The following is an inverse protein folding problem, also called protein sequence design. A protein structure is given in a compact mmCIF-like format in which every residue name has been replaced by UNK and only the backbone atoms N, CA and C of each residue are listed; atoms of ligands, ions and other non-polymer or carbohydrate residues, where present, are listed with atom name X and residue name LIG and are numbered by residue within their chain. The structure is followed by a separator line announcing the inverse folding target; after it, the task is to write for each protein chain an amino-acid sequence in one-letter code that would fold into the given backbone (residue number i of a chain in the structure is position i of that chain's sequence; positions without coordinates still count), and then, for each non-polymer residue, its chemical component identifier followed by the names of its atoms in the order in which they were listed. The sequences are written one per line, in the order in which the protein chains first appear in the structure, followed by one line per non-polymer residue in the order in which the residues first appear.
data_IF_000328162837
#
_entry.id   IF_000328162837
#
_cell.length_a   1.000
_cell.length_b   1.000
_cell.length_c   1.000
_cell.angle_alpha   90.00
_cell.angle_beta   90.00
_cell.angle_gamma   90.00
#
_symmetry.space_group_name_H-M   'P 1'
#
loop_
_entity.id
_entity.type
_entity.pdbx_description
1 polymer ?
#
# COMPACT_ATOMS: atom_id res chain seq x y z
N UNK A 1 -48.39 33.81 34.29
CA UNK A 1 -47.91 33.88 32.77
C UNK A 1 -46.43 33.36 33.58
N UNK A 2 -46.09 31.90 32.92
CA UNK A 2 -45.48 31.29 33.55
C UNK A 2 -43.94 31.74 33.11
N UNK A 3 -42.64 31.80 33.87
CA UNK A 3 -41.40 31.42 33.15
C UNK A 3 -40.63 30.88 34.56
N UNK A 4 -40.69 29.25 34.57
CA UNK A 4 -39.69 28.71 35.15
C UNK A 4 -38.28 28.39 35.08
N UNK A 5 -37.22 29.32 35.42
CA UNK A 5 -36.29 28.95 34.79
C UNK A 5 -35.71 27.99 35.39
N UNK A 6 -35.28 26.64 34.53
CA UNK A 6 -34.95 25.54 35.71
C UNK A 6 -33.22 25.05 35.17
N UNK A 7 -32.66 25.79 36.37
CA UNK A 7 -31.57 25.71 36.49
C UNK A 7 -30.81 24.36 36.46
N UNK A 8 -30.42 23.94 35.77
CA UNK A 8 -29.45 22.07 35.53
C UNK A 8 -28.28 22.21 36.55
N UNK A 9 -28.25 21.04 37.63
CA UNK A 9 -27.27 21.49 38.31
C UNK A 9 -25.87 20.87 37.78
N UNK A 10 -24.62 21.60 37.58
CA UNK A 10 -23.66 21.59 36.96
C UNK A 10 -22.97 20.39 37.32
N UNK A 11 -23.53 19.32 38.31
CA UNK A 11 -22.77 17.80 38.52
C UNK A 11 -22.92 17.06 37.40
N UNK A 12 -23.65 17.17 36.42
CA UNK A 12 -23.22 16.14 35.73
C UNK A 12 -22.45 16.17 34.40
N UNK A 13 -22.35 17.31 34.14
CA UNK A 13 -20.96 17.76 32.89
C UNK A 13 -20.16 16.89 33.58
N UNK A 14 -19.49 17.11 35.07
CA UNK A 14 -18.11 16.62 35.55
C UNK A 14 -18.40 15.27 35.75
N UNK A 15 -19.37 14.34 36.11
CA UNK A 15 -19.38 13.23 35.79
C UNK A 15 -19.89 12.63 34.69
N UNK A 16 -20.48 12.79 33.97
CA UNK A 16 -20.55 12.29 32.39
C UNK A 16 -18.97 12.26 31.10
N UNK A 17 -18.23 13.67 31.57
CA UNK A 17 -17.46 14.26 31.03
C UNK A 17 -15.97 12.87 31.29
N UNK A 18 -15.62 12.45 32.51
CA UNK A 18 -14.84 11.27 32.19
C UNK A 18 -15.54 10.21 31.31
N UNK A 19 -17.05 9.97 31.22
CA UNK A 19 -17.26 8.34 31.07
C UNK A 19 -17.28 8.57 29.45
N UNK A 20 -17.67 10.51 28.72
CA UNK A 20 -17.15 9.97 27.51
C UNK A 20 -15.82 9.73 27.17
N UNK A 21 -14.69 10.17 27.45
CA UNK A 21 -13.42 10.43 28.19
C UNK A 21 -12.89 8.74 27.64
N UNK A 22 -13.45 8.05 28.86
CA UNK A 22 -13.18 6.82 28.75
C UNK A 22 -13.80 5.99 27.78
N UNK A 23 -15.21 6.35 27.02
CA UNK A 23 -15.44 5.65 26.10
C UNK A 23 -14.49 5.82 24.53
N UNK A 24 -14.28 7.62 25.03
CA UNK A 24 -13.21 8.28 23.47
C UNK A 24 -12.08 7.28 23.19
N UNK A 25 -11.16 7.15 24.40
CA UNK A 25 -10.14 6.37 24.73
C UNK A 25 -10.41 5.09 24.43
N UNK A 26 -11.32 4.58 24.42
CA UNK A 26 -11.85 2.89 24.27
C UNK A 26 -11.81 2.78 22.98
N UNK A 27 -12.56 4.19 21.95
CA UNK A 27 -12.88 3.95 20.48
C UNK A 27 -11.48 3.71 20.39
N UNK A 28 -10.76 4.64 20.25
CA UNK A 28 -9.46 5.15 19.83
C UNK A 28 -8.31 3.90 19.79
N UNK A 29 -8.73 3.34 20.77
CA UNK A 29 -7.68 1.72 20.98
C UNK A 29 -7.82 0.88 20.20
N UNK A 30 -9.77 0.81 20.05
CA UNK A 30 -10.19 -0.11 19.00
C UNK A 30 -10.12 0.05 17.75
N UNK A 31 -10.01 1.37 17.39
CA UNK A 31 -9.94 1.77 15.97
C UNK A 31 -8.01 1.59 15.75
N UNK A 32 -7.58 2.06 16.56
CA UNK A 32 -5.88 1.90 16.18
C UNK A 32 -5.41 -0.22 16.34
N UNK A 33 -6.07 -0.83 17.09
CA UNK A 33 -5.81 -2.21 17.45
C UNK A 33 -6.59 -2.79 15.81
N UNK A 34 -7.18 -2.44 15.54
CA UNK A 34 -8.20 -3.44 14.35
C UNK A 34 -8.41 -2.61 12.70
N UNK A 35 -8.47 -1.28 13.03
CA UNK A 35 -8.98 -0.50 11.63
C UNK A 35 -7.14 -0.06 11.16
N UNK A 36 -6.43 0.52 11.78
CA UNK A 36 -5.29 1.83 11.34
C UNK A 36 -4.26 1.64 12.24
N UNK A 37 -3.52 1.38 11.25
CA UNK A 37 -1.80 0.99 11.90
C UNK A 37 -0.78 1.81 11.31
N UNK A 38 0.04 2.74 12.20
CA UNK A 38 1.44 3.47 11.41
C UNK A 38 2.36 2.36 11.11
N UNK A 39 2.92 2.97 9.94
CA UNK A 39 4.17 2.52 9.55
C UNK A 39 5.06 3.27 9.42
N UNK A 40 6.70 3.27 9.25
CA UNK A 40 7.82 4.12 8.99
C UNK A 40 8.37 3.87 8.04
N UNK A 41 8.90 4.94 6.71
CA UNK A 41 9.89 4.59 5.98
C UNK A 41 10.72 4.36 6.06
N UNK A 42 11.43 2.71 6.27
CA UNK A 42 13.29 3.33 6.03
C UNK A 42 13.80 3.27 5.18
N UNK A 43 13.10 2.89 3.59
CA UNK A 43 14.39 2.69 2.72
C UNK A 43 13.67 3.61 1.43
N UNK A 44 14.39 3.67 0.22
CA UNK A 44 13.73 3.77 -0.66
C UNK A 44 13.17 3.49 -1.81
N UNK A 45 13.14 2.32 -1.53
CA UNK A 45 12.35 1.54 -2.60
C UNK A 45 10.54 1.82 -3.20
N UNK A 46 10.44 2.64 -2.16
CA UNK A 46 9.18 3.70 -3.05
C UNK A 46 9.40 5.40 -3.28
N UNK A 47 10.55 5.86 -3.50
CA UNK A 47 10.70 7.04 -3.88
C UNK A 47 10.03 7.77 -4.98
N UNK A 48 10.45 8.98 -4.80
CA UNK A 48 9.30 9.78 -5.19
C UNK A 48 8.00 9.44 -4.73
N UNK A 49 7.39 8.50 -4.22
CA UNK A 49 6.18 8.26 -3.83
C UNK A 49 6.24 8.78 -2.32
N UNK A 50 6.80 7.32 -1.79
CA UNK A 50 7.20 7.60 -0.43
C UNK A 50 8.68 7.62 -0.21
N UNK A 51 8.72 9.08 0.96
CA UNK A 51 10.44 9.13 0.76
C UNK A 51 10.98 8.39 2.30
N UNK A 52 12.31 8.63 2.82
CA UNK A 52 12.64 8.36 3.94
C UNK A 52 11.97 9.07 4.72
N UNK A 53 11.56 8.51 5.96
CA UNK A 53 11.29 8.92 7.57
C UNK A 53 9.67 8.87 7.33
N UNK A 54 9.09 8.57 5.83
CA UNK A 54 7.55 9.08 6.11
C UNK A 54 7.07 8.53 6.69
N UNK A 55 6.01 9.20 7.32
CA UNK A 55 5.01 7.78 8.42
C UNK A 55 3.94 8.01 7.17
N UNK A 56 3.36 6.37 7.15
CA UNK A 56 1.86 6.53 6.62
C UNK A 56 0.79 5.80 7.27
N UNK A 57 -0.49 6.00 7.01
CA UNK A 57 -1.53 5.33 7.73
C UNK A 57 -1.84 4.34 6.68
N UNK A 58 -2.10 3.11 7.45
CA UNK A 58 -2.64 1.81 6.65
C UNK A 58 -4.04 1.15 6.80
N UNK A 59 -4.92 1.68 6.44
CA UNK A 59 -5.90 0.73 6.93
C UNK A 59 -6.07 -0.62 6.46
N UNK A 60 -6.63 -1.62 7.60
CA UNK A 60 -6.52 -3.11 7.81
C UNK A 60 -7.31 -4.12 7.34
N UNK A 61 -8.56 -3.34 7.70
CA UNK A 61 -9.60 -4.06 7.39
C UNK A 61 -10.16 -4.03 6.10
N UNK A 62 -9.56 -2.90 4.93
CA UNK A 62 -10.18 -3.02 3.74
C UNK A 62 -10.37 -4.40 2.76
N UNK A 63 -9.13 -5.10 3.66
CA UNK A 63 -9.11 -6.57 2.66
C UNK A 63 -9.69 -7.18 3.34
N UNK A 64 -10.36 -7.12 3.86
CA UNK A 64 -11.09 -8.25 4.96
C UNK A 64 -13.16 -8.30 4.11
N UNK A 65 -13.36 -7.24 3.01
CA UNK A 65 -14.48 -7.43 2.37
C UNK A 65 -13.92 -7.26 1.19
N UNK A 66 -12.57 -7.18 0.60
CA UNK A 66 -12.50 -6.78 -1.23
C UNK A 66 -11.25 -7.67 -1.34
N UNK A 67 -10.74 -7.56 -2.32
CA UNK A 67 -9.42 -8.00 -2.90
C UNK A 67 -8.69 -6.44 -3.03
N UNK A 68 -7.33 -6.38 -2.99
CA UNK A 68 -6.47 -5.56 -3.46
C UNK A 68 -6.36 -5.21 -5.08
N UNK A 69 -6.32 -3.97 -5.06
CA UNK A 69 -7.03 -3.81 -6.63
C UNK A 69 -5.03 -3.18 -7.45
N UNK A 70 -5.13 -3.19 -8.46
CA UNK A 70 -4.10 -2.90 -9.39
C UNK A 70 -3.70 -1.17 -9.24
N UNK A 71 -2.52 -0.71 -8.87
CA UNK A 71 -2.28 0.73 -8.51
C UNK A 71 -2.13 1.14 -7.02
N UNK A 72 -2.95 0.52 -6.13
CA UNK A 72 -2.76 0.63 -4.64
C UNK A 72 -1.50 0.08 -4.25
N UNK A 73 -1.05 1.00 -3.32
CA UNK A 73 0.03 0.87 -2.12
C UNK A 73 -0.52 0.24 -1.14
N UNK A 74 0.11 -1.73 -0.76
CA UNK A 74 0.08 -2.09 0.11
C UNK A 74 1.26 -2.43 1.12
N UNK A 75 0.91 -2.72 2.22
CA UNK A 75 2.18 -3.40 3.23
C UNK A 75 1.94 -4.63 3.22
N UNK A 76 2.49 -5.93 3.54
CA UNK A 76 2.35 -6.97 3.27
C UNK A 76 3.37 -7.81 4.12
N UNK A 77 3.48 -8.54 4.54
CA UNK A 77 4.65 -9.68 5.12
C UNK A 77 4.92 -10.08 4.39
N UNK A 78 7.01 -10.08 3.97
CA UNK A 78 7.54 -10.73 3.30
C UNK A 78 8.19 -12.03 3.19
N UNK A 79 7.55 -13.13 2.34
CA UNK A 79 8.08 -13.79 2.55
C UNK A 79 9.76 -14.27 3.01
N UNK A 80 9.79 -15.39 3.77
CA UNK A 80 11.13 -15.55 4.15
C UNK A 80 12.10 -15.64 2.96
N UNK A 81 12.15 -15.89 1.96
CA UNK A 81 12.72 -15.14 0.88
C UNK A 81 13.22 -14.44 0.32
N UNK A 82 12.48 -13.63 0.68
CA UNK A 82 12.45 -11.94 0.24
C UNK A 82 13.22 -11.24 1.56
N UNK A 83 13.09 -11.45 2.45
CA UNK A 83 13.91 -10.55 3.88
C UNK A 83 14.54 -11.33 4.31
N UNK A 84 15.33 -12.40 4.18
CA UNK A 84 15.89 -13.07 4.62
C UNK A 84 15.66 -13.61 5.92
N UNK A 85 14.57 -13.02 6.76
CA UNK A 85 14.33 -12.85 8.04
C UNK A 85 13.35 -13.87 8.19
N UNK A 86 13.50 -15.29 9.05
CA UNK A 86 12.61 -16.02 9.47
C UNK A 86 10.95 -15.79 10.22
N UNK A 87 11.62 -14.43 11.25
CA UNK A 87 10.64 -13.67 11.70
C UNK A 87 9.30 -12.80 10.98
N UNK A 88 9.77 -12.80 10.01
CA UNK A 88 9.30 -12.08 9.04
C UNK A 88 9.32 -10.19 8.68
N UNK A 89 8.90 -9.53 8.04
CA UNK A 89 8.99 -8.42 7.66
C UNK A 89 8.49 -7.83 6.84
N UNK A 90 7.86 -6.13 7.34
CA UNK A 90 6.74 -5.81 6.47
C UNK A 90 7.48 -5.07 5.39
N UNK A 91 7.13 -5.14 4.20
CA UNK A 91 7.45 -4.43 3.02
C UNK A 91 6.26 -3.27 2.23
N UNK A 92 6.36 -2.57 1.99
CA UNK A 92 5.53 -2.06 1.20
C UNK A 92 6.09 -1.82 0.15
N UNK A 93 5.10 -2.21 -1.44
CA UNK A 93 5.38 -1.92 -2.68
C UNK A 93 3.73 -1.86 -3.36
N UNK A 94 4.08 -1.20 -4.41
CA UNK A 94 2.11 -0.94 -5.40
C UNK A 94 2.13 -2.48 -5.42
N UNK A 95 0.90 -3.18 -5.98
CA UNK A 95 0.19 -3.71 -6.55
C UNK A 95 0.73 -2.94 -8.01
N UNK A 96 1.10 -4.35 -9.43
CA UNK A 96 1.00 -4.03 -10.43
C UNK A 96 0.39 -4.81 -11.22
N UNK A 97 0.17 -6.50 -10.89
CA UNK A 97 -1.07 -7.43 -11.90
C UNK A 97 -1.36 -7.91 -10.00
N UNK A 98 -2.74 -8.12 -10.60
CA UNK A 98 -3.17 -8.93 -9.64
C UNK A 98 -4.04 -10.20 -9.99
N UNK A 99 -3.94 -11.55 -9.13
CA UNK A 99 -5.07 -13.01 -9.84
C UNK A 99 -5.62 -12.73 -11.22
N UNK A 100 -5.09 -13.77 -12.36
CA UNK A 100 -5.19 -13.96 -13.64
C UNK A 100 -4.63 -12.45 -14.20
N UNK A 101 -3.85 -11.34 -14.24
CA UNK A 101 -3.30 -10.53 -14.75
C UNK A 101 -2.10 -10.82 -15.83
N UNK A 102 -1.58 -11.02 -16.92
CA UNK A 102 -0.67 -11.07 -17.69
C UNK A 102 0.46 -9.62 -18.01
N UNK A 103 1.28 -9.69 -17.66
CA UNK A 103 2.53 -8.33 -17.28
C UNK A 103 3.25 -8.89 -17.93
N UNK A 104 3.99 -8.11 -18.57
CA UNK A 104 5.17 -8.03 -19.72
C UNK A 104 5.53 -6.66 -19.60
N UNK A 105 7.19 -6.53 -19.33
CA UNK A 105 7.57 -5.92 -19.55
C UNK A 105 8.53 -6.15 -20.90
N UNK A 106 8.45 -5.54 -21.98
CA UNK A 106 8.23 -3.84 -22.15
C UNK A 106 7.22 -3.84 -23.83
N UNK A 107 6.78 -2.64 -23.81
CA UNK A 107 5.99 -2.17 -24.76
C UNK A 107 7.11 -1.19 -25.73
N UNK A 108 7.48 -0.70 -27.12
CA UNK A 108 8.12 0.04 -27.82
C UNK A 108 8.54 0.97 -27.20
N UNK A 109 8.24 1.20 -26.13
CA UNK A 109 8.14 2.95 -25.82
C UNK A 109 8.64 2.62 -24.38
N UNK A 110 8.83 1.23 -24.25
CA UNK A 110 9.58 0.86 -22.55
C UNK A 110 8.20 1.32 -21.60
N UNK A 111 7.18 0.39 -21.86
CA UNK A 111 6.22 0.70 -20.70
C UNK A 111 6.07 -1.09 -20.55
N UNK A 112 5.02 -0.72 -18.92
CA UNK A 112 5.43 -2.34 -18.71
C UNK A 112 3.35 -2.37 -19.92
N UNK A 113 3.30 -3.58 -19.94
CA UNK A 113 1.63 -4.05 -20.45
C UNK A 113 0.89 -4.83 -19.92
N UNK A 114 -0.15 -4.77 -19.20
CA UNK A 114 -0.84 -5.34 -18.48
C UNK A 114 -2.20 -5.59 -19.28
N UNK A 115 -2.24 -7.46 -19.61
CA UNK A 115 -3.37 -7.83 -19.85
C UNK A 115 -3.77 -7.04 -21.58
N UNK A 116 -2.82 -6.42 -22.24
CA UNK A 116 -2.48 -6.18 -23.79
C UNK A 116 -2.49 -4.41 -23.59
N UNK A 117 -2.74 -4.19 -22.46
CA UNK A 117 -2.77 -2.58 -22.44
C UNK A 117 -1.33 -2.12 -21.92
N UNK A 118 -0.66 -1.16 -22.64
CA UNK A 118 0.59 -0.28 -22.03
C UNK A 118 0.05 0.84 -20.94
N UNK A 119 0.14 0.73 -20.00
CA UNK A 119 0.60 1.23 -18.86
C UNK A 119 1.60 2.56 -18.54
N UNK A 120 1.06 3.84 -18.54
CA UNK A 120 1.76 4.98 -17.87
C UNK A 120 2.27 5.25 -16.77
N UNK A 121 3.58 4.94 -16.30
CA UNK A 121 3.94 5.03 -14.69
C UNK A 121 4.55 6.20 -14.16
N UNK A 122 3.95 7.74 -14.36
CA UNK A 122 4.37 8.85 -13.90
C UNK A 122 4.76 9.06 -12.48
N UNK A 123 4.51 7.95 -11.38
CA UNK A 123 5.12 7.86 -10.06
C UNK A 123 6.37 7.15 -10.09
N UNK A 124 7.24 6.26 -11.32
CA UNK A 124 8.38 6.06 -10.75
C UNK A 124 9.42 6.85 -10.63
N UNK A 125 10.22 6.62 -9.45
CA UNK A 125 11.08 7.21 -9.55
C UNK A 125 12.06 8.14 -10.38
N UNK A 126 12.35 9.36 -10.48
CA UNK A 126 13.45 10.15 -11.51
C UNK A 126 14.27 11.05 -10.35
N UNK A 127 15.41 10.83 -11.09
CA UNK A 127 16.69 11.64 -10.23
C UNK A 127 17.01 12.77 -12.01
N UNK A 128 17.18 13.94 -11.16
CA UNK A 128 17.77 15.09 -12.51
C UNK A 128 16.96 14.94 -13.98
N UNK A 129 15.75 14.35 -14.10
CA UNK A 129 15.31 14.37 -15.36
C UNK A 129 15.37 13.03 -15.51
N UNK A 130 16.04 12.03 -15.47
CA UNK A 130 16.14 10.82 -15.47
C UNK A 130 15.40 9.91 -14.74
N UNK A 131 14.29 8.86 -15.57
CA UNK A 131 13.29 8.09 -15.05
C UNK A 131 13.91 7.08 -15.08
N UNK A 132 13.66 6.03 -14.17
CA UNK A 132 14.16 4.33 -13.72
C UNK A 132 12.90 3.86 -15.09
N UNK A 133 14.02 2.69 -15.50
CA UNK A 133 12.96 2.12 -16.66
C UNK A 133 12.06 1.36 -15.99
N UNK A 134 11.09 0.33 -16.32
CA UNK A 134 9.98 0.45 -15.53
C UNK A 134 10.37 -1.38 -15.02
N UNK A 135 11.47 -1.98 -15.45
CA UNK A 135 12.41 -2.95 -15.52
C UNK A 135 13.64 -3.07 -16.30
N UNK A 136 14.69 -3.70 -15.24
CA UNK A 136 15.86 -3.64 -15.79
C UNK A 136 16.38 -4.91 -16.56
N UNK A 137 14.86 -6.10 -17.16
CA UNK A 137 15.56 -7.02 -17.75
C UNK A 137 13.59 -7.26 -18.10
N UNK A 138 13.26 -8.24 -19.57
CA UNK A 138 12.50 -8.74 -20.22
C UNK A 138 11.75 -9.53 -19.44
N UNK A 139 10.39 -9.49 -19.26
CA UNK A 139 9.75 -10.19 -18.30
C UNK A 139 7.98 -10.92 -19.15
N UNK A 140 7.79 -12.20 -19.00
CA UNK A 140 6.36 -12.31 -19.08
C UNK A 140 6.06 -13.08 -18.24
N UNK A 141 4.74 -12.48 -17.41
CA UNK A 141 3.96 -13.29 -16.45
C UNK A 141 3.07 -13.19 -16.67
N UNK A 142 1.70 -14.63 -16.09
CA UNK A 142 0.94 -14.28 -15.64
C UNK A 142 0.54 -15.05 -14.12
N UNK A 143 -0.11 -14.00 -13.58
CA UNK A 143 -0.13 -13.74 -12.09
C UNK A 143 -1.08 -14.73 -11.28
N UNK A 144 -0.28 -15.76 -10.67
CA UNK A 144 -1.78 -16.58 -9.71
C UNK A 144 -2.69 -16.08 -9.55
N UNK A 145 -3.61 -17.17 -9.31
CA UNK A 145 -4.97 -16.61 -8.39
C UNK A 145 -4.88 -16.62 -7.13
N UNK A 146 -4.75 -15.55 -6.40
CA UNK A 146 -5.11 -15.43 -5.60
C UNK A 146 -3.48 -14.49 -4.91
N UNK A 147 -2.77 -14.25 -5.83
CA UNK A 147 -1.15 -13.34 -5.61
C UNK A 147 -1.59 -12.19 -6.54
N UNK A 148 -0.36 -11.47 -5.70
CA UNK A 148 -0.30 -10.12 -6.02
C UNK A 148 1.12 -10.30 -6.65
N UNK A 149 1.62 -9.70 -7.94
CA UNK A 149 3.01 -8.87 -8.76
C UNK A 149 3.02 -7.85 -8.29
N UNK A 150 3.96 -7.17 -7.03
CA UNK A 150 3.95 -6.30 -6.60
C UNK A 150 5.23 -5.17 -7.37
N UNK A 151 5.93 -4.00 -6.77
CA UNK A 151 7.00 -3.48 -7.65
C UNK A 151 7.17 -2.36 -6.87
N UNK A 152 8.46 -1.82 -6.30
CA UNK A 152 8.38 -0.60 -6.20
C UNK A 152 9.03 0.98 -7.01
N UNK A 153 8.46 1.56 -6.58
CA UNK A 153 8.19 3.09 -7.52
C UNK A 153 9.85 3.27 -7.87
N UNK A 154 10.70 3.46 -7.38
CA UNK A 154 12.05 3.40 -7.09
C UNK A 154 12.47 1.97 -7.88
N UNK A 155 12.37 1.80 -9.02
CA UNK A 155 12.83 0.82 -9.72
C UNK A 155 14.27 -0.29 -9.57
N UNK A 156 14.75 0.18 -9.55
CA UNK A 156 16.22 0.72 -9.86
C UNK A 156 17.42 0.00 -8.24
N UNK A 157 16.09 0.76 -7.24
CA UNK A 157 16.59 0.34 -5.63
C UNK A 157 15.23 -0.75 -4.91
N UNK A 158 14.61 -1.41 -5.09
CA UNK A 158 13.45 -2.28 -5.08
C UNK A 158 13.82 -3.55 -4.95
N UNK A 159 13.85 -4.33 -3.83
CA UNK A 159 13.94 -5.91 -3.74
C UNK A 159 12.03 -5.96 -3.62
N UNK A 160 11.79 -6.34 -4.75
CA UNK A 160 10.11 -6.73 -5.20
C UNK A 160 9.96 -7.76 -5.76
N UNK A 161 9.18 -8.32 -6.69
CA UNK A 161 8.53 -9.62 -7.80
C UNK A 161 9.72 -10.08 -8.45
N UNK A 162 10.17 -8.52 -8.88
CA UNK A 162 10.78 -8.66 -10.49
C UNK A 162 11.99 -9.30 -10.04
N UNK A 163 12.76 -8.50 -8.54
CA UNK A 163 14.04 -9.19 -8.36
C UNK A 163 13.85 -10.70 -8.40
N UNK A 164 12.68 -11.56 -6.81
CA UNK A 164 12.85 -12.62 -6.66
C UNK A 164 12.04 -13.07 -7.57
N UNK A 165 12.02 -12.53 -8.91
CA UNK A 165 11.41 -13.62 -9.69
C UNK A 165 13.36 -14.22 -10.63
N UNK A 166 13.74 -12.66 -10.91
CA UNK A 166 15.19 -13.63 -11.12
C UNK A 166 15.71 -14.42 -10.36
N UNK A 167 15.81 -14.29 -9.07
CA UNK A 167 16.76 -14.68 -8.04
C UNK A 167 15.90 -16.45 -7.96
N UNK A 168 14.56 -16.62 -8.18
CA UNK A 168 14.25 -17.98 -8.01
C UNK A 168 14.33 -18.90 -8.98
N UNK A 169 15.29 -18.54 -10.44
CA UNK A 169 15.40 -19.02 -11.40
C UNK A 169 13.60 -19.06 -12.56
N UNK A 170 13.13 -17.99 -12.98
CA UNK A 170 11.50 -17.35 -13.22
C UNK A 170 10.52 -18.15 -12.53
N UNK A 171 10.97 -18.35 -11.08
CA UNK A 171 9.20 -19.09 -10.44
C UNK A 171 8.62 -17.93 -9.90
N UNK A 172 7.15 -17.99 -10.74
CA UNK A 172 6.22 -16.83 -10.56
C UNK A 172 5.57 -17.10 -9.23
N UNK A 173 5.83 -18.38 -8.49
CA UNK A 173 4.72 -18.63 -7.21
C UNK A 173 5.73 -17.41 -6.46
N UNK A 174 7.59 -18.18 -6.34
CA UNK A 174 8.39 -17.27 -5.57
C UNK A 174 8.15 -15.85 -5.60
N UNK A 175 8.04 -15.28 -6.70
CA UNK A 175 7.92 -14.34 -7.15
C UNK A 175 6.63 -12.91 -7.07
N UNK A 176 5.87 -14.42 -6.73
CA UNK A 176 4.62 -13.56 -6.07
C UNK A 176 3.86 -13.38 -4.60
N UNK A 177 3.19 -12.50 -3.84
CA UNK A 177 2.64 -12.63 -2.77
C UNK A 177 1.69 -12.79 -2.86
N UNK A 178 0.74 -13.87 -1.54
CA UNK A 178 -0.59 -14.22 -1.37
C UNK A 178 -1.18 -12.80 -0.85
N UNK A 179 -2.87 -12.57 -1.59
CA UNK A 179 -3.46 -11.63 -1.03
C UNK A 179 -3.53 -12.04 0.65
N UNK A 180 -3.71 -12.89 1.36
CA UNK A 180 -3.98 -13.18 2.53
C UNK A 180 -2.60 -12.70 3.48
N UNK A 181 -1.38 -12.49 2.54
CA UNK A 181 -0.15 -11.79 3.55
C UNK A 181 -0.22 -10.19 3.15
N UNK A 182 -1.30 -9.57 2.73
CA UNK A 182 -1.53 -8.47 2.81
C UNK A 182 -1.74 -7.87 3.92
N UNK A 183 -1.34 -6.92 4.87
CA UNK A 183 -1.68 -6.41 6.11
C UNK A 183 -2.32 -5.24 6.25
N UNK A 184 -2.22 -4.49 5.00
CA UNK A 184 -3.46 -3.50 4.52
C UNK A 184 -2.83 -2.41 3.66
N UNK A 185 -4.10 -1.68 2.76
CA UNK A 185 -3.49 -0.38 2.00
C UNK A 185 -2.86 0.95 2.90
N UNK A 186 -1.87 1.41 2.23
CA UNK A 186 -1.61 2.26 2.62
C UNK A 186 -2.32 3.40 1.78
N UNK A 187 -2.69 4.61 2.70
CA UNK A 187 -3.57 5.66 2.32
C UNK A 187 -3.28 6.94 2.40
N UNK A 188 -2.75 7.01 3.19
CA UNK A 188 -1.94 8.92 3.44
C UNK A 188 -0.68 8.76 3.76
N UNK A 189 0.15 10.00 3.85
CA UNK A 189 0.99 10.08 4.50
C UNK A 189 0.93 11.40 5.11
N UNK A 190 0.59 11.08 7.00
CA UNK A 190 0.48 11.65 7.65
C UNK A 190 1.82 12.53 7.99
N UNK A 191 2.86 12.70 8.15
CA UNK A 191 4.49 12.72 8.88
C UNK A 191 5.09 12.79 8.37
N UNK A 192 6.00 13.57 7.59
CA UNK A 192 5.83 14.94 8.25
C UNK A 192 5.01 15.56 7.41
N UNK A 193 4.29 16.70 8.03
CA UNK A 193 3.76 17.43 7.76
C UNK A 193 3.38 18.06 6.13
N UNK A 194 4.66 18.63 6.21
CA UNK A 194 4.90 19.40 4.99
C UNK A 194 4.53 18.62 3.73
N UNK A 195 4.48 17.14 3.92
CA UNK A 195 4.47 16.36 2.79
C UNK A 195 2.80 15.69 3.30
N UNK A 196 2.12 15.94 4.12
CA UNK A 196 0.89 14.99 4.62
C UNK A 196 -0.18 15.10 2.81
N UNK A 197 -0.50 13.58 2.32
CA UNK A 197 -1.18 13.85 1.45
C UNK A 197 -2.02 12.56 1.50
N UNK A 198 -2.72 12.34 0.72
CA UNK A 198 -3.80 11.19 -0.22
C UNK A 198 -2.78 10.17 -0.95
N UNK A 199 -2.75 8.95 -0.98
CA UNK A 199 -1.81 8.01 -1.55
C UNK A 199 -3.27 7.45 -2.50
N UNK A 200 -3.92 7.70 -3.91
CA UNK A 200 -5.03 7.41 -4.51
C UNK A 200 -3.87 6.57 -5.43
N UNK A 201 -4.81 5.73 -6.16
CA UNK A 201 -4.58 4.67 -6.97
C UNK A 201 -4.40 5.67 -8.29
N UNK A 202 -3.21 5.79 -9.21
CA UNK A 202 -3.32 6.19 -10.36
C UNK A 202 -4.25 6.24 -12.00
N UNK A 203 -4.97 6.74 -11.99
CA UNK A 203 -5.63 6.97 -13.20
C UNK A 203 -5.49 6.23 -14.16
N UNK A 204 -4.10 5.74 -14.34
CA UNK A 204 -3.37 4.78 -15.60
C UNK A 204 -4.15 3.33 -15.54
N UNK A 205 -4.35 2.87 -14.12
CA UNK A 205 -4.60 1.80 -14.00
C UNK A 205 -6.43 1.49 -14.13
N UNK A 206 -7.37 2.88 -14.57
CA UNK A 206 -8.48 2.69 -14.69
C UNK A 206 -9.46 1.86 -15.88
N UNK A 207 -8.38 1.60 -16.85
CA UNK A 207 -8.24 1.32 -18.30
C UNK A 207 -7.97 0.25 -18.55
N UNK A 208 -7.21 -0.30 -17.44
CA UNK A 208 -6.57 -2.06 -18.06
C UNK A 208 -7.58 -2.76 -17.96
N UNK A 209 -7.89 -3.74 -18.95
CA UNK A 209 -9.05 -4.84 -18.74
C UNK A 209 -8.50 -5.93 -17.62
N UNK A 210 -9.72 -6.35 -17.03
CA UNK A 210 -9.96 -7.36 -16.70
C UNK A 210 -9.28 -9.09 -17.40
N UNK A 211 -8.79 -9.43 -16.54
CA UNK A 211 -8.37 -11.05 -16.81
C UNK A 211 -9.35 -12.03 -16.99
#
# INVERSE_FOLDING_TARGET
MIDEQTDKPRSSFWKELPILLGVAILVAVLVRAFVLQTFFIPSPSMENTLKIDDRVLVNKLVYDFRSPHRGEIIVFKAPTEWSGNPDGEDFIKRVIGVGGDHVVCCDAQDRLVINGKSLDEPYIFSLDGERDRPADQEFDITVPEGRLWVMGDHRSASGDSLEHWQQSGQDITSATIAEDEVVGRAFTIFWPVSRATWLSVPKQYDGIPNS
#
